data_IF_266807857474
#
_entry.id   IF_266807857474
#
_cell.length_a   1.000
_cell.length_b   1.000
_cell.length_c   1.000
_cell.angle_alpha   90.00
_cell.angle_beta   90.00
_cell.angle_gamma   90.00
#
_symmetry.space_group_name_H-M   'P 1'
#
loop_
_entity.id
_entity.type
_entity.pdbx_description
1 polymer ?
#
# COMPACT_ATOMS: atom_id res chain seq x y z
N UNK A 1 -10.05 16.85 -10.25
CA UNK A 1 -9.98 15.40 -10.11
C UNK A 1 -10.52 15.48 -11.59
N UNK A 2 -11.98 15.47 -12.02
CA UNK A 2 -12.44 15.29 -13.58
C UNK A 2 -11.50 15.30 -14.79
N UNK A 3 -10.67 16.37 -14.56
CA UNK A 3 -9.65 16.70 -16.20
C UNK A 3 -8.76 15.31 -15.75
N UNK A 4 -7.51 15.29 -14.99
CA UNK A 4 -6.83 13.82 -14.25
C UNK A 4 -7.38 12.69 -15.07
N UNK A 5 -9.00 12.62 -14.43
CA UNK A 5 -9.38 11.32 -14.81
C UNK A 5 -9.86 10.87 -16.33
N UNK A 6 -10.45 12.21 -16.73
CA UNK A 6 -11.56 12.19 -18.19
C UNK A 6 -10.30 11.86 -18.93
N UNK A 7 -9.49 13.39 -19.04
CA UNK A 7 -8.50 13.53 -20.30
C UNK A 7 -7.11 12.23 -20.42
N UNK A 8 -6.56 12.48 -18.86
CA UNK A 8 -5.53 11.51 -18.69
C UNK A 8 -5.13 10.27 -18.48
N UNK A 9 -7.10 9.81 -18.42
CA UNK A 9 -7.03 8.47 -18.07
C UNK A 9 -6.48 8.21 -16.40
N UNK A 10 -6.33 9.01 -15.98
CA UNK A 10 -5.55 8.56 -14.54
C UNK A 10 -6.19 8.26 -13.68
N UNK A 11 -6.65 6.88 -12.71
CA UNK A 11 -6.98 6.53 -11.53
C UNK A 11 -6.61 7.39 -10.62
N UNK A 12 -7.37 7.78 -9.68
CA UNK A 12 -7.09 8.87 -8.44
C UNK A 12 -8.11 7.41 -7.21
N UNK A 13 -7.34 7.04 -6.21
CA UNK A 13 -7.90 5.80 -5.15
C UNK A 13 -7.55 6.93 -4.17
N UNK A 14 -8.33 6.47 -3.00
CA UNK A 14 -8.48 6.73 -1.58
C UNK A 14 -7.41 5.75 -0.79
N UNK A 15 -6.24 6.63 -0.16
CA UNK A 15 -5.47 5.32 1.59
C UNK A 15 -6.32 5.06 2.34
N UNK A 16 -6.56 3.86 2.68
CA UNK A 16 -7.33 3.64 4.28
C UNK A 16 -6.50 2.36 4.55
N UNK A 17 -5.51 3.21 5.77
CA UNK A 17 -4.48 1.87 6.31
C UNK A 17 -5.35 1.54 7.62
N UNK A 18 -5.14 -0.15 8.28
CA UNK A 18 -5.77 -0.54 9.76
C UNK A 18 -4.16 -0.47 10.38
N UNK A 19 -2.85 0.08 10.04
CA UNK A 19 -2.33 0.45 10.95
C UNK A 19 -2.48 1.72 11.71
N UNK A 20 -2.49 2.32 10.67
CA UNK A 20 -3.16 4.22 11.01
C UNK A 20 -3.95 4.21 11.79
N UNK A 21 -5.35 3.22 11.89
CA UNK A 21 -6.31 2.54 12.64
C UNK A 21 -6.23 2.48 14.01
N UNK A 22 -5.34 1.73 14.00
CA UNK A 22 -4.83 0.87 15.39
C UNK A 22 -4.23 2.00 16.35
N UNK A 23 -2.87 2.65 15.45
CA UNK A 23 -2.36 3.82 16.08
C UNK A 23 -2.90 4.82 16.81
N UNK A 24 -4.77 5.50 15.39
CA UNK A 24 -5.21 6.77 16.41
C UNK A 24 -6.22 5.80 17.35
N UNK A 25 -6.36 4.60 17.49
CA UNK A 25 -7.01 3.58 18.43
C UNK A 25 -6.46 3.78 19.85
N UNK A 26 -5.25 3.34 19.72
CA UNK A 26 -4.20 3.18 20.95
C UNK A 26 -3.89 4.65 21.40
N UNK A 27 -3.67 6.10 20.78
CA UNK A 27 -3.40 6.93 21.06
C UNK A 27 -5.07 7.66 22.11
N UNK A 28 -5.79 7.64 21.88
CA UNK A 28 -7.20 7.75 22.32
C UNK A 28 -7.25 6.87 23.29
N UNK A 29 -6.96 5.72 23.46
CA UNK A 29 -7.07 5.06 24.71
C UNK A 29 -5.82 5.65 26.02
N UNK A 30 -4.70 5.70 25.55
CA UNK A 30 -3.53 6.64 26.06
C UNK A 30 -3.52 8.18 26.64
N UNK A 31 -4.56 8.42 26.23
CA UNK A 31 -4.62 9.76 26.33
C UNK A 31 -4.89 10.25 28.13
N UNK A 32 -3.86 10.84 28.71
CA UNK A 32 -4.03 10.59 30.25
C UNK A 32 -4.62 12.04 30.67
N UNK A 33 -5.12 12.84 29.44
CA UNK A 33 -6.07 14.40 30.03
C UNK A 33 -7.33 13.61 29.95
N UNK A 34 -7.93 12.82 29.30
CA UNK A 34 -9.08 12.69 29.76
C UNK A 34 -9.83 12.10 31.12
N UNK A 35 -10.45 13.05 31.19
CA UNK A 35 -10.98 13.24 32.84
C UNK A 35 -12.01 11.30 33.43
N UNK A 36 -12.25 10.59 31.73
CA UNK A 36 -12.77 9.40 31.92
C UNK A 36 -11.91 8.66 30.53
N UNK A 37 -11.18 7.32 31.10
CA UNK A 37 -10.68 6.33 30.14
C UNK A 37 -11.74 6.24 29.14
N UNK A 38 -11.71 6.78 27.85
CA UNK A 38 -13.17 5.98 27.25
C UNK A 38 -12.62 4.49 26.56
N UNK A 39 -13.97 4.39 27.38
CA UNK A 39 -14.27 2.30 27.30
C UNK A 39 -14.73 1.95 26.52
N UNK A 40 -14.16 2.47 24.87
CA UNK A 40 -14.78 2.34 23.42
C UNK A 40 -13.84 0.55 23.04
N UNK A 41 -14.48 0.02 22.52
CA UNK A 41 -13.46 -1.55 22.13
C UNK A 41 -13.11 -0.75 20.82
N UNK A 42 -11.73 -2.16 20.06
CA UNK A 42 -11.35 -1.27 19.15
C UNK A 42 -12.19 -1.87 17.90
N UNK A 43 -13.09 -2.57 18.25
CA UNK A 43 -13.72 -3.38 17.16
C UNK A 43 -14.80 -1.79 16.30
N UNK A 44 -15.67 -1.44 17.47
CA UNK A 44 -16.34 -0.02 17.33
C UNK A 44 -15.53 0.54 16.53
N UNK A 45 -14.37 1.10 16.97
CA UNK A 45 -13.70 2.13 16.78
C UNK A 45 -13.21 1.95 15.17
N UNK A 46 -12.85 0.10 14.79
CA UNK A 46 -12.52 0.51 13.36
C UNK A 46 -13.82 0.37 12.62
N UNK A 47 -14.40 -0.45 13.51
CA UNK A 47 -16.08 -0.06 12.21
C UNK A 47 -16.08 1.62 11.90
N UNK A 48 -16.37 2.52 12.95
CA UNK A 48 -16.67 2.98 12.61
C UNK A 48 -15.79 4.60 11.82
N UNK A 49 -14.31 4.17 12.13
CA UNK A 49 -13.47 5.02 11.29
C UNK A 49 -13.71 4.60 9.92
N UNK A 50 -13.68 2.87 9.59
CA UNK A 50 -13.59 2.41 8.20
C UNK A 50 -14.31 2.81 7.20
N UNK A 51 -16.00 3.24 8.18
CA UNK A 51 -16.99 3.84 7.08
C UNK A 51 -17.28 4.74 7.05
N UNK A 52 -16.45 5.67 7.82
CA UNK A 52 -15.96 7.37 7.90
C UNK A 52 -15.15 7.94 6.83
N UNK A 53 -14.00 6.83 6.00
CA UNK A 53 -13.14 6.78 5.67
C UNK A 53 -13.79 6.60 3.98
N UNK A 54 -14.63 5.13 4.25
CA UNK A 54 -15.59 4.79 2.92
C UNK A 54 -16.31 5.63 2.17
N UNK A 55 -16.72 6.92 3.19
CA UNK A 55 -17.91 7.75 2.70
C UNK A 55 -16.94 8.95 1.85
N UNK A 56 -15.83 9.09 1.95
CA UNK A 56 -14.71 9.84 1.04
C UNK A 56 -14.72 9.68 -0.36
N UNK A 57 -14.66 8.46 -0.54
CA UNK A 57 -14.78 7.65 -1.96
C UNK A 57 -15.98 8.64 -2.57
N UNK A 58 -17.34 8.60 -2.65
CA UNK A 58 -17.85 8.70 -3.09
C UNK A 58 -18.26 10.52 -3.06
N UNK A 59 -17.93 11.27 -2.00
CA UNK A 59 -18.14 12.21 -1.65
C UNK A 59 -17.40 13.49 -2.62
N UNK A 60 -15.93 12.83 -3.19
CA UNK A 60 -14.91 13.36 -3.99
C UNK A 60 -14.40 12.83 -5.16
N UNK A 61 -15.58 11.62 -5.55
CA UNK A 61 -15.69 10.83 -6.56
C UNK A 61 -14.20 10.21 -6.99
N UNK A 62 -13.78 9.63 -6.26
CA UNK A 62 -12.30 8.51 -5.96
C UNK A 62 -12.87 7.21 -7.05
N UNK A 63 -12.08 6.65 -7.64
CA UNK A 63 -12.42 5.74 -8.55
C UNK A 63 -12.19 4.42 -7.75
N UNK A 64 -11.83 4.31 -6.55
CA UNK A 64 -11.54 2.87 -5.98
C UNK A 64 -10.75 3.34 -4.13
N UNK A 65 -10.49 2.94 -3.07
CA UNK A 65 -9.33 2.37 -3.05
C UNK A 65 -7.84 1.27 -2.53
N UNK A 66 -7.38 1.87 -2.14
CA UNK A 66 -5.77 1.33 -1.72
C UNK A 66 -5.84 0.57 0.08
N UNK A 67 -6.28 -0.32 0.62
CA UNK A 67 -6.30 -0.52 1.57
C UNK A 67 -4.68 -1.32 2.46
N UNK A 68 -4.42 -0.87 3.15
CA UNK A 68 -3.09 -1.29 3.67
C UNK A 68 -3.08 -1.80 5.41
N UNK A 69 -2.45 -2.83 4.58
CA UNK A 69 -2.15 -4.01 5.76
C UNK A 69 -1.09 -4.49 5.94
N UNK A 70 0.08 -4.29 7.07
CA UNK A 70 1.39 -4.75 7.07
C UNK A 70 1.32 -5.93 8.65
N UNK A 71 0.06 -6.23 9.28
CA UNK A 71 0.40 -7.37 10.69
C UNK A 71 1.32 -7.36 10.93
N UNK A 72 1.26 -8.43 11.54
CA UNK A 72 2.57 -9.36 12.17
C UNK A 72 3.12 -10.79 11.71
N UNK A 73 4.09 -11.37 11.28
CA UNK A 73 3.68 -13.24 11.56
C UNK A 73 3.55 -13.85 12.74
N UNK A 74 2.44 -14.70 12.08
CA UNK A 74 1.50 -15.51 13.46
C UNK A 74 2.13 -16.64 13.94
N UNK A 75 3.60 -16.73 13.70
CA UNK A 75 4.26 -18.03 14.35
C UNK A 75 4.34 -18.07 15.99
N UNK A 76 4.79 -16.96 16.27
CA UNK A 76 4.86 -16.68 17.87
C UNK A 76 3.87 -16.00 18.66
N UNK A 77 2.48 -16.35 17.88
CA UNK A 77 1.34 -15.43 18.87
C UNK A 77 0.78 -16.65 19.58
N UNK A 78 0.18 -16.34 21.06
CA UNK A 78 -0.68 -17.19 21.76
C UNK A 78 -1.68 -17.07 21.02
N UNK A 79 -2.88 -17.84 21.48
CA UNK A 79 -4.02 -18.67 21.08
C UNK A 79 -4.75 -16.89 21.42
N UNK A 80 -4.50 -16.40 22.22
CA UNK A 80 -5.58 -15.64 22.47
C UNK A 80 -4.83 -13.78 21.65
N UNK A 81 -3.90 -13.65 21.64
CA UNK A 81 -3.33 -13.10 20.54
C UNK A 81 -3.81 -13.32 19.17
N UNK A 82 -3.69 -14.32 18.64
CA UNK A 82 -4.10 -14.89 17.37
C UNK A 82 -5.10 -14.88 17.37
N UNK A 83 -6.33 -14.98 18.08
CA UNK A 83 -7.96 -14.75 17.75
C UNK A 83 -8.46 -13.46 17.73
N UNK A 84 -7.82 -12.63 18.32
CA UNK A 84 -7.75 -11.22 18.66
C UNK A 84 -7.29 -10.72 16.84
N UNK A 85 -6.03 -11.30 16.58
CA UNK A 85 -6.15 -10.48 15.29
C UNK A 85 -6.50 -11.26 14.37
N UNK A 86 -6.72 -12.37 14.25
CA UNK A 86 -8.26 -12.96 13.40
C UNK A 86 -9.31 -12.28 12.97
N UNK A 87 -10.06 -11.65 14.16
CA UNK A 87 -11.08 -11.18 14.61
C UNK A 87 -11.04 -9.68 13.64
N UNK A 88 -9.98 -8.98 14.25
CA UNK A 88 -9.31 -8.00 13.66
C UNK A 88 -9.43 -7.93 12.16
N UNK A 89 -8.52 -8.66 11.47
CA UNK A 89 -8.52 -8.68 10.21
C UNK A 89 -9.71 -9.29 9.42
N UNK A 90 -10.33 -10.08 10.15
CA UNK A 90 -11.88 -10.59 9.31
C UNK A 90 -12.71 -9.64 8.93
N UNK A 91 -13.20 -8.81 9.92
CA UNK A 91 -13.52 -7.16 10.45
C UNK A 91 -13.08 -6.14 9.79
N UNK A 92 -11.61 -5.50 9.40
CA UNK A 92 -11.82 -4.71 8.30
C UNK A 92 -11.60 -5.37 7.12
N UNK A 93 -11.11 -6.46 6.18
CA UNK A 93 -11.47 -7.02 5.18
C UNK A 93 -12.90 -7.13 5.12
N UNK A 94 -14.21 -7.73 6.05
CA UNK A 94 -15.09 -8.02 5.57
C UNK A 94 -15.98 -6.79 5.09
N UNK A 95 -15.42 -5.69 6.17
CA UNK A 95 -16.27 -4.30 5.91
C UNK A 95 -16.09 -3.70 4.47
N UNK A 96 -14.68 -3.59 3.70
CA UNK A 96 -13.79 -3.74 2.76
C UNK A 96 -14.92 -4.68 1.62
N UNK A 97 -15.00 -5.75 1.88
CA UNK A 97 -15.54 -6.73 0.99
C UNK A 97 -16.94 -6.05 0.56
N UNK A 98 -18.05 -6.25 1.84
CA UNK A 98 -19.09 -5.84 1.53
C UNK A 98 -19.45 -4.28 1.08
N UNK A 99 -18.32 -3.16 0.83
CA UNK A 99 -18.45 -2.26 0.61
C UNK A 99 -17.85 -2.00 -0.72
N UNK A 100 -17.29 -2.84 -1.65
CA UNK A 100 -16.67 -2.98 -2.60
C UNK A 100 -17.52 -3.94 -3.15
N UNK A 101 -18.88 -4.82 -3.12
CA UNK A 101 -19.58 -5.60 -3.55
C UNK A 101 -21.05 -4.56 -3.98
N UNK A 102 -21.14 -3.27 -2.98
CA UNK A 102 -22.44 -1.96 -3.27
C UNK A 102 -21.60 -0.95 -3.76
N UNK A 103 -20.13 -1.31 -4.31
CA UNK A 103 -19.52 -0.19 -5.06
C UNK A 103 -18.88 -1.16 -6.29
N UNK A 104 -19.38 -2.18 -7.15
CA UNK A 104 -18.46 -3.05 -8.00
C UNK A 104 -17.95 -1.95 -9.25
N UNK A 105 -17.99 -1.29 -9.00
CA UNK A 105 -17.39 -0.29 -10.14
C UNK A 105 -16.38 0.75 -10.06
N UNK A 106 -15.66 0.05 -8.24
CA UNK A 106 -14.57 0.92 -7.75
C UNK A 106 -13.74 -0.30 -7.29
N UNK A 107 -12.37 0.40 -7.75
CA UNK A 107 -11.17 -0.03 -7.79
C UNK A 107 -10.77 -0.44 -6.52
N UNK A 108 -10.07 -1.83 -5.88
CA UNK A 108 -9.78 -1.93 -4.48
C UNK A 108 -8.10 -2.39 -5.14
N UNK A 109 -7.22 -1.79 -4.29
CA UNK A 109 -6.18 -2.34 -4.02
C UNK A 109 -5.52 -2.83 -2.81
N UNK A 110 -4.55 -3.62 -2.89
CA UNK A 110 -3.71 -4.14 -1.46
C UNK A 110 -2.33 -3.20 -0.99
N UNK A 111 -2.05 -2.59 -0.13
CA UNK A 111 -0.61 -2.55 -0.16
C UNK A 111 -0.41 -2.68 1.38
N UNK A 112 0.94 -3.60 1.74
CA UNK A 112 1.87 -3.78 2.51
C UNK A 112 2.40 -5.07 2.35
N UNK A 113 1.88 -5.99 3.38
CA UNK A 113 2.54 -7.51 3.70
C UNK A 113 1.61 -8.56 3.65
N UNK A 114 0.76 -9.46 2.18
CA UNK A 114 0.32 -9.88 1.92
C UNK A 114 0.35 -11.36 2.93
N UNK A 115 1.40 -11.99 3.08
CA UNK A 115 1.97 -13.04 3.57
C UNK A 115 1.67 -12.99 5.07
N UNK A 116 1.21 -11.75 5.62
CA UNK A 116 0.74 -11.50 7.38
C UNK A 116 -0.93 -11.81 7.30
N UNK A 117 -1.45 -11.56 5.98
CA UNK A 117 -2.83 -11.91 6.18
C UNK A 117 -3.22 -13.61 6.56
N UNK A 118 -3.90 -13.70 7.54
CA UNK A 118 -4.11 -15.29 7.67
C UNK A 118 -5.36 -15.46 6.81
N UNK A 119 -6.38 -14.49 5.87
CA UNK A 119 -7.52 -15.02 4.80
C UNK A 119 -6.88 -14.64 3.81
N UNK A 120 -6.21 -15.10 3.03
CA UNK A 120 -5.98 -13.92 2.16
C UNK A 120 -6.38 -14.27 1.18
N UNK A 121 -7.62 -15.20 1.19
CA UNK A 121 -9.01 -15.06 0.08
C UNK A 121 -9.28 -13.59 -0.23
N UNK A 122 -9.31 -12.56 0.72
CA UNK A 122 -9.65 -11.03 0.21
C UNK A 122 -8.92 -10.59 -0.93
N UNK A 123 -7.16 -10.90 -0.92
CA UNK A 123 -6.72 -10.51 -2.15
C UNK A 123 -7.09 -10.92 -3.82
N UNK A 124 -7.66 -11.20 -3.81
CA UNK A 124 -8.64 -12.02 -4.95
C UNK A 124 -9.65 -10.85 -5.17
N UNK A 125 -10.31 -9.94 -4.19
CA UNK A 125 -11.25 -8.83 -4.41
C UNK A 125 -9.88 -7.72 -4.50
N UNK A 126 -8.75 -7.68 -4.93
CA UNK A 126 -7.90 -6.86 -5.26
C UNK A 126 -7.33 -6.76 -6.66
N UNK A 127 -7.21 -5.85 -7.62
CA UNK A 127 -6.92 -6.12 -8.68
C UNK A 127 -5.16 -5.70 -8.81
N UNK A 128 -4.43 -5.10 -8.09
CA UNK A 128 -3.30 -4.78 -7.72
C UNK A 128 -2.77 -5.65 -6.35
N UNK A 129 -1.79 -5.65 -5.61
CA UNK A 129 -0.97 -5.72 -4.51
C UNK A 129 0.56 -5.19 -4.80
N UNK A 130 0.32 -4.24 -3.85
CA UNK A 130 1.32 -3.19 -3.68
C UNK A 130 2.30 -3.60 -2.68
N UNK A 131 3.35 -4.10 -3.15
CA UNK A 131 4.99 -4.84 -1.77
C UNK A 131 5.52 -2.67 -1.53
N UNK A 132 6.10 -2.91 -0.27
CA UNK A 132 6.12 -1.64 0.54
C UNK A 132 8.31 -2.13 0.06
N UNK A 133 8.77 -1.40 -0.57
CA UNK A 133 10.35 -1.65 -0.67
C UNK A 133 11.27 0.03 -0.05
N UNK A 134 10.11 0.30 0.65
CA UNK A 134 10.53 1.73 0.79
C UNK A 134 11.61 1.87 1.87
N UNK A 135 12.25 0.84 2.24
CA UNK A 135 12.51 0.54 3.52
C UNK A 135 14.02 -0.08 3.32
N UNK A 136 13.74 -0.78 2.18
CA UNK A 136 15.14 -1.81 1.49
C UNK A 136 16.24 -0.95 1.05
N UNK A 137 17.39 -1.39 1.46
CA UNK A 137 18.61 -0.64 1.14
C UNK A 137 19.56 -1.18 0.00
N UNK A 138 19.29 -2.56 -0.53
CA UNK A 138 19.75 -3.01 -2.09
C UNK A 138 18.34 -3.31 -2.38
N UNK A 139 19.00 -4.11 -3.60
CA UNK A 139 18.08 -4.82 -5.30
C UNK A 139 17.81 -6.47 -4.08
N UNK A 140 18.87 -6.63 -3.74
CA UNK A 140 18.58 -8.20 -2.73
C UNK A 140 17.40 -8.07 -2.06
N UNK A 141 17.36 -7.11 -1.39
CA UNK A 141 15.94 -6.76 -0.28
C UNK A 141 14.71 -6.71 -1.38
N UNK A 142 14.61 -6.01 -2.57
CA UNK A 142 13.45 -5.71 -3.22
C UNK A 142 13.32 -7.29 -3.54
N UNK A 143 14.04 -8.30 -4.12
CA UNK A 143 13.78 -9.66 -4.41
C UNK A 143 13.43 -10.24 -3.33
N UNK A 144 13.50 -10.00 -2.19
CA UNK A 144 13.33 -10.50 -0.74
C UNK A 144 11.94 -9.85 -0.26
N UNK A 145 11.46 -9.00 -0.20
CA UNK A 145 9.94 -8.64 0.03
C UNK A 145 9.49 -8.84 -1.09
N UNK A 146 9.77 -8.90 -1.98
CA UNK A 146 8.42 -9.53 -3.19
C UNK A 146 8.01 -11.37 -3.14
N UNK A 147 9.59 -12.05 -2.86
CA UNK A 147 9.49 -13.19 -2.57
C UNK A 147 8.31 -13.54 -1.67
N UNK A 148 8.73 -12.95 -0.29
CA UNK A 148 7.49 -12.99 0.78
C UNK A 148 6.15 -12.72 0.13
N UNK A 149 5.94 -11.82 -0.29
CA UNK A 149 4.47 -11.44 -0.90
C UNK A 149 3.87 -11.97 -1.88
N UNK A 150 4.78 -12.47 -2.73
CA UNK A 150 4.60 -13.35 -4.24
C UNK A 150 4.36 -15.41 -3.55
N UNK A 151 4.21 -15.23 -2.19
CA UNK A 151 4.47 -16.54 -1.73
C UNK A 151 2.70 -17.42 -1.68
N UNK A 152 3.03 -18.66 -1.47
CA UNK A 152 1.66 -19.43 -1.50
C UNK A 152 -0.01 -18.58 -1.19
N UNK A 153 -0.72 -18.25 -1.97
CA UNK A 153 -2.19 -18.19 -1.68
C UNK A 153 -1.95 -16.67 -2.26
N UNK A 154 -1.10 -16.05 -3.25
CA UNK A 154 -1.07 -15.01 -3.67
C UNK A 154 -0.82 -14.96 -4.90
N UNK A 155 -1.15 -16.40 -5.86
CA UNK A 155 -0.97 -16.56 -6.87
C UNK A 155 -1.49 -15.65 -8.58
N UNK A 156 -2.70 -15.54 -8.31
CA UNK A 156 -3.42 -15.04 -8.90
C UNK A 156 -3.65 -13.38 -8.91
N UNK A 157 -2.96 -12.62 -8.22
CA UNK A 157 -3.44 -10.81 -8.21
C UNK A 157 -1.93 -10.60 -8.19
N UNK A 158 -2.18 -9.27 -9.70
CA UNK A 158 -0.91 -8.70 -10.12
C UNK A 158 -0.59 -8.38 -8.86
N UNK A 159 1.53 -8.41 -8.62
CA UNK A 159 2.01 -7.90 -7.40
C UNK A 159 2.95 -6.86 -7.45
N UNK A 160 3.25 -5.34 -7.58
CA UNK A 160 3.63 -4.60 -7.49
C UNK A 160 4.99 -3.75 -6.24
N UNK A 161 5.91 -3.15 -7.02
CA UNK A 161 6.62 -2.61 -5.69
C UNK A 161 6.59 -1.36 -5.80
N UNK A 162 6.71 -1.04 -4.70
CA UNK A 162 6.54 0.60 -4.20
C UNK A 162 8.23 0.93 -3.63
N UNK A 163 8.18 2.19 -4.20
CA UNK A 163 9.82 2.58 -3.54
C UNK A 163 9.27 4.16 -3.65
N UNK A 164 9.78 5.11 -2.29
CA UNK A 164 10.15 6.64 -2.31
C UNK A 164 11.11 7.40 -3.10
N UNK A 165 10.52 8.35 -3.70
CA UNK A 165 11.30 9.26 -3.68
C UNK A 165 12.26 9.89 -2.88
N UNK A 166 13.55 10.91 -3.00
CA UNK A 166 14.35 11.10 -2.11
C UNK A 166 13.95 11.95 -1.33
N UNK A 167 14.00 12.23 0.31
CA UNK A 167 13.41 12.98 0.71
C UNK A 167 13.78 14.61 0.21
N UNK A 168 13.07 15.63 0.27
CA UNK A 168 13.64 17.30 0.15
C UNK A 168 14.28 17.60 1.04
N UNK A 169 14.40 17.28 2.19
CA UNK A 169 15.26 17.22 3.53
C UNK A 169 16.76 17.02 3.18
N UNK A 170 17.41 18.08 2.82
CA UNK A 170 18.44 17.52 2.20
C UNK A 170 19.63 16.96 3.41
N UNK A 171 19.30 16.75 4.80
CA UNK A 171 20.11 16.22 5.43
C UNK A 171 20.03 14.86 5.50
N UNK A 172 18.62 14.08 4.81
CA UNK A 172 18.28 12.94 4.84
C UNK A 172 18.97 12.46 3.91
N UNK A 173 19.92 11.64 3.56
CA UNK A 173 20.66 10.68 2.36
C UNK A 173 20.65 9.64 2.38
N UNK A 174 18.89 8.69 3.27
CA UNK A 174 19.28 7.65 3.16
C UNK A 174 17.55 7.12 2.46
N UNK A 175 16.42 8.47 2.81
CA UNK A 175 15.06 7.94 2.07
C UNK A 175 15.46 8.31 0.39
N UNK A 176 14.88 7.17 -0.18
CA UNK A 176 14.44 6.77 -1.70
C UNK A 176 15.67 6.67 -2.30
N UNK A 177 17.05 6.50 -1.68
CA UNK A 177 18.36 5.42 -1.79
C UNK A 177 18.47 3.53 -1.52
N UNK A 178 18.65 3.24 -2.40
CA UNK A 178 19.05 1.80 -2.36
C UNK A 178 21.12 1.90 -2.30
N UNK A 179 21.51 2.52 -0.91
CA UNK A 179 22.89 2.11 -1.22
C UNK A 179 22.90 4.20 -1.42
N UNK A 180 24.05 4.31 -2.40
CA UNK A 180 23.72 5.38 -3.11
C UNK A 180 23.17 5.99 -4.52
N UNK A 181 22.54 4.77 -4.55
CA UNK A 181 21.58 4.73 -5.96
C UNK A 181 20.34 5.40 -5.53
N UNK A 182 19.46 6.05 -6.65
CA UNK A 182 18.26 6.14 -6.21
C UNK A 182 16.87 4.74 -6.70
N UNK A 183 16.36 4.49 -5.71
CA UNK A 183 15.72 3.40 -5.41
C UNK A 183 14.59 4.11 -6.80
N UNK A 184 14.12 4.74 -7.58
CA UNK A 184 13.33 4.58 -8.54
C UNK A 184 14.28 3.91 -9.92
N UNK A 185 15.26 4.30 -10.03
CA UNK A 185 16.27 3.86 -10.75
C UNK A 185 16.20 2.01 -11.19
N UNK A 186 16.87 1.87 -9.44
CA UNK A 186 16.76 0.58 -9.37
C UNK A 186 15.48 -0.32 -9.35
N UNK A 187 14.54 0.12 -8.95
CA UNK A 187 13.80 -0.60 -9.36
C UNK A 187 13.00 -0.80 -10.61
N UNK A 188 13.52 0.44 -11.49
CA UNK A 188 12.74 0.14 -12.68
C UNK A 188 13.38 -0.87 -13.64
N UNK A 189 14.56 -0.80 -13.08
CA UNK A 189 15.46 -2.15 -13.67
C UNK A 189 15.46 -3.50 -13.10
N UNK A 190 15.02 -3.42 -12.11
CA UNK A 190 14.52 -4.73 -11.48
C UNK A 190 13.41 -5.79 -11.66
N UNK A 191 12.17 -4.62 -11.91
CA UNK A 191 10.93 -5.07 -12.05
C UNK A 191 10.84 -5.51 -13.66
N UNK A 192 11.87 -4.76 -14.61
CA UNK A 192 11.62 -5.43 -16.15
C UNK A 192 11.73 -6.83 -15.79
N UNK A 193 12.50 -7.61 -15.04
CA UNK A 193 12.85 -9.03 -14.99
C UNK A 193 11.77 -9.52 -14.27
N UNK A 194 11.94 -11.07 -14.91
CA UNK A 194 11.30 -12.06 -13.62
C UNK A 194 11.15 -11.64 -12.29
N UNK A 195 10.87 -12.15 -11.76
CA UNK A 195 11.15 -12.00 -10.00
C UNK A 195 10.55 -13.13 -9.92
N UNK A 196 11.46 -14.60 -9.34
CA UNK A 196 10.95 -16.19 -8.70
C UNK A 196 10.21 -16.75 -9.82
N UNK A 197 10.45 -16.22 -11.64
CA UNK A 197 9.57 -16.81 -12.57
C UNK A 197 8.22 -15.63 -12.57
N UNK A 198 8.15 -14.78 -11.89
CA UNK A 198 6.89 -13.83 -12.55
C UNK A 198 7.13 -12.73 -12.30
N UNK A 199 6.38 -11.94 -13.39
CA UNK A 199 6.54 -10.78 -14.13
C UNK A 199 5.98 -9.72 -12.71
N UNK A 200 6.64 -8.74 -12.33
CA UNK A 200 6.34 -7.81 -11.89
C UNK A 200 4.96 -6.90 -11.90
N UNK A 201 4.49 -6.65 -11.49
CA UNK A 201 2.84 -6.19 -12.48
C UNK A 201 2.87 -4.34 -11.97
N UNK A 202 3.77 -3.95 -12.01
CA UNK A 202 4.04 -2.70 -11.49
C UNK A 202 5.13 -2.28 -10.75
N UNK A 203 5.27 -0.46 -10.66
CA UNK A 203 5.90 0.33 -10.17
C UNK A 203 5.30 1.22 -9.52
N UNK A 204 5.37 1.72 -7.98
CA UNK A 204 4.77 2.50 -7.16
C UNK A 204 5.67 3.78 -6.74
N UNK A 205 5.42 4.57 -6.34
CA UNK A 205 6.11 5.87 -6.24
C UNK A 205 5.86 6.48 -5.43
N UNK A 206 6.02 6.53 -4.23
CA UNK A 206 5.70 7.60 -2.49
C UNK A 206 6.60 9.01 -3.38
N UNK A 207 5.90 10.05 -2.58
CA UNK A 207 6.29 11.14 -2.56
C UNK A 207 6.48 11.43 -3.63
N UNK A 208 6.03 11.38 -4.82
CA UNK A 208 6.40 11.39 -6.41
C UNK A 208 6.10 12.91 -6.57
N UNK A 209 5.60 13.94 -5.74
CA UNK A 209 5.39 15.25 -5.53
C UNK A 209 6.87 15.92 -5.72
N UNK A 210 7.70 15.11 -5.13
CA UNK A 210 9.36 15.00 -4.78
C UNK A 210 10.19 14.90 -5.87
N UNK A 211 9.97 14.36 -6.91
CA UNK A 211 10.15 14.41 -8.67
C UNK A 211 9.73 15.42 -9.13
N UNK A 212 8.77 17.00 -9.06
CA UNK A 212 8.15 17.59 -10.04
C UNK A 212 9.38 18.75 -10.28
N UNK A 213 10.02 18.97 -9.26
CA UNK A 213 11.21 19.92 -9.41
C UNK A 213 12.61 19.68 -10.36
N UNK A 214 12.86 19.39 -11.14
CA UNK A 214 14.13 19.44 -12.12
C UNK A 214 14.24 20.33 -12.89
N UNK A 215 15.65 20.90 -13.18
CA UNK A 215 15.81 22.00 -13.98
C UNK A 215 15.57 21.34 -15.52
N UNK A 216 16.06 20.16 -15.93
CA UNK A 216 15.64 19.71 -17.05
C UNK A 216 14.32 18.98 -17.60
N UNK A 217 13.89 18.78 -17.03
CA UNK A 217 12.50 17.95 -16.91
C UNK A 217 11.88 17.79 -15.68
N UNK A 218 10.10 18.13 -15.77
CA UNK A 218 9.26 17.93 -14.17
C UNK A 218 9.05 16.38 -14.34
N UNK A 219 8.86 15.35 -13.27
CA UNK A 219 8.88 14.37 -12.93
C UNK A 219 9.61 13.16 -13.62
N UNK A 220 10.92 13.21 -13.67
CA UNK A 220 12.03 13.20 -14.35
C UNK A 220 11.94 11.61 -14.01
N UNK A 221 12.27 11.01 -13.02
CA UNK A 221 12.17 9.92 -12.51
C UNK A 221 11.19 9.15 -12.83
N UNK A 222 9.97 9.45 -12.31
CA UNK A 222 8.62 9.46 -12.96
C UNK A 222 8.15 8.59 -13.99
N UNK A 223 8.90 9.55 -15.53
CA UNK A 223 8.64 9.81 -16.59
C UNK A 223 9.70 8.27 -16.98
N UNK A 224 10.90 8.38 -16.62
CA UNK A 224 11.74 7.52 -16.64
C UNK A 224 11.52 5.86 -16.27
N UNK A 225 11.08 5.87 -15.47
CA UNK A 225 10.65 5.01 -15.07
C UNK A 225 9.26 3.94 -15.67
N UNK A 226 8.56 4.94 -16.32
CA UNK A 226 7.44 4.50 -17.24
C UNK A 226 7.90 3.96 -18.35
N UNK A 227 8.51 4.81 -19.24
CA UNK A 227 9.59 4.30 -20.24
C UNK A 227 10.37 3.20 -20.17
N UNK A 228 10.88 3.03 -18.85
CA UNK A 228 11.78 1.79 -19.06
C UNK A 228 10.78 0.40 -18.80
N UNK A 229 9.90 0.59 -18.08
CA UNK A 229 8.85 -0.80 -17.61
C UNK A 229 8.26 -0.92 -19.47
N UNK A 230 7.96 -0.05 -19.89
CA UNK A 230 7.34 0.42 -21.24
C UNK A 230 7.72 0.85 -22.60
N UNK A 231 8.82 -0.16 -22.75
CA UNK A 231 9.65 0.63 -23.68
C UNK A 231 9.06 0.65 -25.14
N UNK A 232 9.37 1.44 -26.14
CA UNK A 232 8.46 1.22 -27.03
C UNK A 232 9.09 0.44 -28.42
N UNK A 233 8.31 -0.55 -29.09
CA UNK A 233 8.68 -1.26 -30.02
C UNK A 233 9.57 -0.51 -31.08
N UNK A 234 10.58 -0.70 -31.34
CA UNK A 234 11.48 -0.54 -32.05
C UNK A 234 11.17 -0.61 -33.72
#
# INVERSE_FOLDING_TARGET
MSEIQMEKGTKVIYDISFDSIKVAYNRKQGDVLSVEPVSERFEDFLMDSLLNALKIVPKYNYDGICVSYTGRKSTHMTEEERDEYIMNESMFTGIIKDWHIRNSGKLVSFKGRPQNLYFKTFLKECGMIWVLGTQVTNKDMLTYEYSLATAEGVDDSPVGMVVTMPSLDTSDKITGYLGSVLAADIVAEWAISLQGGRQVGGVGIYNISNDYFYADKNYKYTKKIISSLNPSVK
#
